data_IF_643908375659
#
_entry.id   IF_643908375659
#
_cell.length_a   1.000
_cell.length_b   1.000
_cell.length_c   1.000
_cell.angle_alpha   90.00
_cell.angle_beta   90.00
_cell.angle_gamma   90.00
#
_symmetry.space_group_name_H-M   'P 1'
#
loop_
_entity.id
_entity.type
_entity.pdbx_description
1 polymer ?
#
# COMPACT_ATOMS: atom_id res chain seq x y z
N UNK A 1 -4.06 33.33 -10.76
CA UNK A 1 -4.26 32.54 -12.10
C UNK A 1 -4.08 30.57 -11.75
N UNK A 2 -5.09 30.60 -12.11
CA UNK A 2 -5.41 28.94 -12.32
C UNK A 2 -5.74 28.83 -14.18
N UNK A 3 -5.37 27.75 -14.67
CA UNK A 3 -5.52 26.48 -14.94
C UNK A 3 -4.39 25.12 -15.37
N UNK A 4 -4.89 23.86 -14.51
CA UNK A 4 -4.76 22.99 -15.32
C UNK A 4 -5.80 21.72 -14.62
N UNK A 5 -6.29 21.12 -15.55
CA UNK A 5 -7.06 19.69 -15.50
C UNK A 5 -7.67 19.23 -13.67
N UNK A 6 -8.91 20.21 -13.88
CA UNK A 6 -10.09 19.41 -13.16
C UNK A 6 -10.24 18.20 -13.85
N UNK A 7 -9.48 17.16 -14.10
CA UNK A 7 -10.15 15.88 -14.21
C UNK A 7 -11.49 15.22 -13.27
N UNK A 8 -12.43 15.57 -13.55
CA UNK A 8 -13.84 15.33 -12.79
C UNK A 8 -13.45 13.32 -13.22
N UNK A 9 -13.10 12.92 -12.13
CA UNK A 9 -12.76 11.43 -11.67
C UNK A 9 -14.59 11.40 -11.36
N UNK A 10 -15.08 10.95 -12.34
CA UNK A 10 -16.49 10.19 -12.50
C UNK A 10 -16.26 9.07 -10.83
N UNK A 11 -17.54 10.10 -9.98
CA UNK A 11 -17.60 9.10 -8.76
C UNK A 11 -17.56 7.55 -8.31
N UNK A 12 -16.14 6.72 -8.82
CA UNK A 12 -16.20 5.05 -9.19
C UNK A 12 -16.58 4.23 -7.81
N UNK A 13 -16.26 5.48 -6.36
CA UNK A 13 -16.10 4.37 -5.48
C UNK A 13 -17.78 4.74 -4.18
N UNK A 14 -18.27 5.64 -4.89
CA UNK A 14 -19.54 6.10 -4.01
C UNK A 14 -20.42 4.83 -4.18
N UNK A 15 -20.68 3.79 -3.34
CA UNK A 15 -20.75 2.24 -3.32
C UNK A 15 -20.39 1.14 -3.30
N UNK A 16 -19.26 1.38 -2.95
CA UNK A 16 -18.22 0.27 -2.30
C UNK A 16 -18.21 0.07 -1.15
N UNK A 17 -18.37 -0.84 -0.45
CA UNK A 17 -18.60 -1.50 0.72
C UNK A 17 -17.61 -2.75 0.99
N UNK A 18 -17.13 -3.19 2.09
CA UNK A 18 -16.65 -4.42 2.33
C UNK A 18 -17.25 -5.03 3.14
N UNK A 19 -17.44 -6.17 2.58
CA UNK A 19 -18.26 -7.54 3.16
C UNK A 19 -17.31 -7.64 5.03
N UNK A 20 -18.27 -8.80 5.10
CA UNK A 20 -17.42 -9.47 6.78
C UNK A 20 -16.39 -10.37 6.14
N UNK A 21 -15.01 -10.05 6.81
CA UNK A 21 -14.35 -10.35 6.85
C UNK A 21 -13.43 -10.99 8.38
N UNK A 22 -12.93 -12.65 8.32
CA UNK A 22 -12.85 -13.04 9.83
C UNK A 22 -11.27 -12.66 10.24
N UNK A 23 -10.91 -11.51 9.05
CA UNK A 23 -9.28 -11.14 9.57
C UNK A 23 -9.58 -10.16 10.34
N UNK A 24 -10.19 -9.10 10.62
CA UNK A 24 -10.74 -8.07 11.25
C UNK A 24 -12.30 -7.87 11.83
N UNK A 25 -12.13 -7.21 12.94
CA UNK A 25 -13.08 -6.63 13.53
C UNK A 25 -14.25 -6.09 13.32
N UNK A 26 -15.26 -5.55 13.27
CA UNK A 26 -16.42 -4.80 12.80
C UNK A 26 -15.65 -3.20 12.55
N UNK A 27 -15.30 -3.27 14.11
CA UNK A 27 -14.91 -1.94 14.45
C UNK A 27 -13.71 -1.51 13.68
N UNK A 28 -13.20 -1.67 13.69
CA UNK A 28 -11.68 -1.95 12.26
C UNK A 28 -12.13 -1.47 11.08
N UNK A 29 -13.04 -2.22 10.56
CA UNK A 29 -13.87 -2.12 9.19
C UNK A 29 -14.16 -1.42 9.00
N UNK A 30 -15.52 -0.74 9.93
CA UNK A 30 -15.68 0.76 9.81
C UNK A 30 -14.99 2.03 9.66
N UNK A 31 -13.76 1.61 10.80
CA UNK A 31 -12.43 2.58 10.42
C UNK A 31 -11.91 2.34 8.57
N UNK A 32 -11.49 1.07 7.89
CA UNK A 32 -11.04 1.12 7.12
C UNK A 32 -11.53 1.49 6.09
N UNK A 33 -13.38 1.35 5.81
CA UNK A 33 -14.23 1.94 5.08
C UNK A 33 -14.11 3.44 4.83
N UNK A 34 -14.47 4.46 6.40
CA UNK A 34 -14.46 5.54 6.17
C UNK A 34 -12.87 6.41 5.95
N UNK A 35 -12.04 5.87 6.34
CA UNK A 35 -10.60 6.29 5.81
C UNK A 35 -10.31 6.22 4.49
N UNK A 36 -11.22 5.17 4.03
CA UNK A 36 -11.00 4.88 2.13
C UNK A 36 -12.14 5.77 1.82
N UNK A 37 -13.24 6.00 2.12
CA UNK A 37 -14.39 6.96 1.38
C UNK A 37 -14.06 8.33 1.50
N UNK A 38 -13.39 9.06 2.59
CA UNK A 38 -12.37 10.25 2.64
C UNK A 38 -11.53 10.39 1.63
N UNK A 39 -10.61 9.24 0.99
CA UNK A 39 -9.44 9.74 0.27
C UNK A 39 -10.17 9.65 -1.50
N UNK A 40 -11.19 8.82 -1.39
CA UNK A 40 -12.05 8.44 -2.91
C UNK A 40 -13.14 10.07 -2.75
N UNK A 41 -13.15 10.98 -1.92
CA UNK A 41 -14.36 12.18 -1.76
C UNK A 41 -12.74 12.72 -1.89
N UNK A 42 -11.93 13.07 -1.71
CA UNK A 42 -10.76 13.92 -2.20
C UNK A 42 -10.62 14.62 -0.64
N UNK A 43 -11.21 13.81 0.38
CA UNK A 43 -11.09 15.37 1.69
C UNK A 43 -9.61 15.11 2.21
N UNK A 44 -8.94 14.10 1.88
CA UNK A 44 -7.52 13.83 2.32
C UNK A 44 -6.62 14.31 1.34
N UNK A 45 -6.79 14.97 0.09
CA UNK A 45 -5.70 15.50 -1.17
C UNK A 45 -4.82 16.50 -0.72
N UNK A 46 -5.04 16.88 1.10
CA UNK A 46 -3.71 18.07 1.38
C UNK A 46 -2.91 17.21 1.95
N UNK A 47 -3.01 15.74 1.90
CA UNK A 47 -1.74 14.92 2.58
C UNK A 47 -0.50 15.28 2.17
N UNK A 48 -0.16 15.31 0.70
CA UNK A 48 0.79 15.67 -0.32
C UNK A 48 1.86 15.28 -0.02
N UNK A 49 3.14 16.05 -0.40
CA UNK A 49 4.21 15.26 -0.17
C UNK A 49 4.67 15.11 1.52
N UNK A 50 3.86 15.60 2.26
CA UNK A 50 4.56 16.03 4.10
C UNK A 50 3.63 14.63 4.51
N UNK A 51 3.45 13.55 4.04
CA UNK A 51 2.63 12.84 4.42
C UNK A 51 3.51 12.24 5.85
N UNK A 52 2.88 11.28 6.60
CA UNK A 52 3.32 11.26 7.60
C UNK A 52 2.66 9.91 8.50
N UNK A 53 3.30 8.58 8.23
CA UNK A 53 2.94 7.44 7.81
C UNK A 53 2.37 6.91 9.30
N UNK A 54 3.49 7.28 10.40
CA UNK A 54 3.45 7.13 11.52
C UNK A 54 1.89 7.66 12.61
N UNK A 55 1.76 8.92 11.94
CA UNK A 55 0.12 9.42 12.46
C UNK A 55 -1.49 8.88 12.34
N UNK A 56 -0.99 7.64 11.72
CA UNK A 56 -1.77 6.86 11.16
C UNK A 56 -2.12 5.74 11.81
N UNK A 57 -3.13 4.95 12.32
CA UNK A 57 -3.34 3.15 12.58
C UNK A 57 -3.32 2.57 11.86
N UNK A 58 -3.25 1.33 12.44
CA UNK A 58 -3.20 0.08 11.65
C UNK A 58 -4.57 -0.02 10.46
N UNK A 59 -5.67 -0.24 10.83
CA UNK A 59 -7.09 -0.05 10.05
C UNK A 59 -7.01 1.30 9.32
N UNK A 60 -6.52 2.60 9.50
CA UNK A 60 -6.56 3.23 8.59
C UNK A 60 -5.28 3.20 7.74
N UNK A 61 -4.31 2.84 7.94
CA UNK A 61 -3.72 2.56 6.98
C UNK A 61 -3.78 1.84 5.82
N UNK A 62 -5.00 0.32 5.95
CA UNK A 62 -5.33 -0.56 5.34
C UNK A 62 -6.42 0.75 4.63
N UNK A 63 -7.04 1.65 4.86
CA UNK A 63 -8.42 2.25 4.29
C UNK A 63 -7.59 3.21 3.47
N UNK A 64 -6.57 3.79 3.81
CA UNK A 64 -5.25 4.46 2.77
C UNK A 64 -5.29 3.24 1.58
N UNK A 65 -4.48 2.62 1.45
CA UNK A 65 -3.97 1.24 0.30
C UNK A 65 -5.65 1.32 -0.22
N UNK A 66 -6.89 1.25 0.75
CA UNK A 66 -7.97 0.65 -0.38
C UNK A 66 -8.39 1.77 -1.21
N UNK A 67 -8.33 2.93 -0.52
CA UNK A 67 -8.53 4.27 -0.93
C UNK A 67 -7.60 4.78 -2.79
N UNK A 68 -6.57 4.39 -2.43
CA UNK A 68 -5.61 4.74 -3.59
C UNK A 68 -5.97 3.44 -4.87
N UNK A 69 -6.19 2.39 -4.36
CA UNK A 69 -7.01 1.49 -5.52
C UNK A 69 -7.65 1.98 -5.79
N UNK A 70 -9.22 2.07 -5.47
CA UNK A 70 -10.36 2.70 -5.59
C UNK A 70 -10.13 3.92 -6.86
N UNK A 71 -9.18 4.64 -5.98
CA UNK A 71 -9.49 6.14 -6.56
C UNK A 71 -8.59 5.88 -8.03
N UNK A 72 -7.23 5.27 -8.18
CA UNK A 72 -6.48 5.05 -9.58
C UNK A 72 -7.88 3.94 -10.12
N UNK A 73 -8.98 3.57 -9.97
CA UNK A 73 -10.27 2.87 -10.71
C UNK A 73 -9.62 1.80 -11.00
N UNK A 74 -9.08 0.66 -10.34
CA UNK A 74 -8.74 -0.77 -10.32
C UNK A 74 -9.35 -1.74 -9.26
N UNK A 75 -10.30 -0.78 -8.75
CA UNK A 75 -11.51 -1.88 -8.30
C UNK A 75 -13.23 -1.76 -9.08
N UNK A 76 -13.26 -2.84 -9.14
CA UNK A 76 -14.22 -3.19 -10.13
C UNK A 76 -15.98 -3.53 -9.16
N UNK A 77 -15.40 -4.13 -8.30
CA UNK A 77 -16.95 -4.04 -7.16
C UNK A 77 -16.33 -4.43 -5.82
N UNK A 78 -17.59 -4.64 -4.74
CA UNK A 78 -17.21 -5.28 -3.51
C UNK A 78 -16.43 -6.21 -3.02
N UNK A 79 -16.76 -7.34 -4.29
CA UNK A 79 -15.76 -8.70 -4.21
C UNK A 79 -14.35 -8.60 -4.14
N UNK A 80 -13.82 -7.22 -5.46
CA UNK A 80 -12.20 -7.02 -5.70
C UNK A 80 -12.02 -6.37 -4.35
N UNK A 81 -12.76 -5.29 -3.92
CA UNK A 81 -12.52 -4.30 -2.57
C UNK A 81 -12.37 -4.94 -1.57
N UNK A 82 -12.76 -6.14 -1.23
CA UNK A 82 -12.60 -6.82 -0.39
C UNK A 82 -11.24 -8.36 -0.20
N UNK A 83 -10.95 -8.82 -1.40
CA UNK A 83 -9.75 -9.70 -1.88
C UNK A 83 -8.37 -8.41 -1.49
N UNK A 84 -8.73 -7.46 -2.24
CA UNK A 84 -7.65 -6.38 -2.11
C UNK A 84 -7.54 -5.90 -0.61
N UNK A 85 -8.47 -5.87 0.08
CA UNK A 85 -8.21 -5.78 1.63
C UNK A 85 -7.32 -6.82 2.28
N UNK A 86 -8.35 -8.21 2.03
CA UNK A 86 -7.40 -9.15 2.65
C UNK A 86 -5.57 -9.44 1.75
N UNK A 87 -5.56 -9.46 0.85
CA UNK A 87 -4.12 -9.26 0.16
C UNK A 87 -3.12 -8.04 1.09
N UNK A 88 -3.85 -7.04 0.99
CA UNK A 88 -3.02 -5.94 2.14
C UNK A 88 -2.68 -6.32 3.44
N UNK A 89 -3.94 -7.47 4.50
CA UNK A 89 -3.73 -7.85 5.47
C UNK A 89 -2.22 -9.02 5.47
N UNK A 90 -3.08 -10.24 4.52
CA UNK A 90 -1.38 -11.14 4.36
C UNK A 90 -0.28 -10.44 3.96
N UNK A 91 -0.48 -9.29 3.05
CA UNK A 91 1.07 -8.57 2.91
C UNK A 91 1.86 -7.85 4.54
N UNK A 92 0.85 -7.21 5.08
CA UNK A 92 1.25 -7.04 6.56
C UNK A 92 1.61 -7.65 7.44
N UNK A 93 0.72 -9.19 7.50
CA UNK A 93 1.45 -10.27 8.68
C UNK A 93 2.56 -10.62 7.38
N UNK A 94 3.03 -10.25 6.60
CA UNK A 94 4.18 -11.02 5.94
C UNK A 94 5.91 -9.98 6.13
N UNK A 95 5.60 -8.59 6.30
CA UNK A 95 6.41 -7.54 7.50
C UNK A 95 6.90 -7.71 9.34
N UNK A 96 8.19 -8.20 9.14
CA UNK A 96 8.41 -8.75 10.12
C UNK A 96 8.73 -7.33 11.52
N UNK A 97 8.82 -7.44 13.10
CA UNK A 97 9.08 -6.40 13.20
C UNK A 97 10.37 -5.51 13.28
N UNK A 98 10.98 -4.89 12.24
CA UNK A 98 11.77 -4.10 11.89
C UNK A 98 11.46 -2.64 12.16
N UNK A 99 12.49 -1.78 12.51
CA UNK A 99 12.53 -0.29 12.89
C UNK A 99 12.54 0.11 11.66
N UNK A 100 12.39 0.09 10.45
CA UNK A 100 12.62 0.72 9.34
C UNK A 100 11.61 -0.30 8.76
N UNK A 101 12.25 -1.40 7.75
CA UNK A 101 11.61 -2.53 7.04
C UNK A 101 10.53 -3.05 7.58
N UNK A 102 9.52 -2.22 7.64
CA UNK A 102 7.90 -2.61 8.20
C UNK A 102 6.75 -2.18 7.47
N UNK A 103 5.57 -2.87 7.40
CA UNK A 103 4.74 -2.23 6.55
C UNK A 103 4.17 -1.12 7.18
N UNK A 104 4.54 0.28 8.14
CA UNK A 104 4.55 1.12 7.88
C UNK A 104 5.24 2.38 6.65
N UNK A 105 6.61 1.66 6.63
CA UNK A 105 7.63 1.73 5.65
C UNK A 105 6.92 1.53 4.51
N UNK A 106 6.24 0.22 3.82
CA UNK A 106 6.04 -0.48 2.29
C UNK A 106 4.41 0.84 2.57
N UNK A 107 3.44 0.61 3.34
CA UNK A 107 2.46 2.02 3.27
C UNK A 107 2.56 3.30 2.64
N UNK A 108 4.18 3.90 3.40
CA UNK A 108 4.63 5.45 3.13
C UNK A 108 4.94 5.43 1.50
N UNK A 109 5.87 4.40 1.25
CA UNK A 109 6.00 4.06 -0.14
C UNK A 109 5.18 3.83 -1.20
N UNK A 110 4.30 3.37 -0.87
CA UNK A 110 3.26 3.08 -1.35
C UNK A 110 2.26 4.47 -1.28
N UNK A 111 2.00 5.29 -0.97
CA UNK A 111 1.62 6.51 -0.84
C UNK A 111 2.03 7.54 -1.66
N UNK A 112 3.10 7.37 -1.79
CA UNK A 112 4.34 8.44 -2.30
C UNK A 112 4.16 8.04 -3.94
N UNK A 113 4.61 6.81 -3.99
CA UNK A 113 4.39 5.85 -6.02
C UNK A 113 2.90 6.59 -6.06
N UNK A 114 1.37 6.33 -5.34
CA UNK A 114 0.48 6.53 -5.48
C UNK A 114 0.15 8.37 -6.13
N UNK A 115 0.55 8.93 -4.87
CA UNK A 115 0.64 10.34 -5.14
C UNK A 115 1.85 10.87 -6.48
N UNK A 116 2.73 10.27 -7.01
CA UNK A 116 3.32 10.77 -7.52
C UNK A 116 2.51 10.24 -9.10
N UNK A 117 2.37 9.34 -9.15
CA UNK A 117 1.51 8.69 -10.44
C UNK A 117 0.32 9.60 -10.96
N UNK A 118 -0.36 9.99 -10.00
CA UNK A 118 -1.95 10.16 -9.83
C UNK A 118 -2.36 12.04 -9.80
N UNK A 119 -0.98 12.13 -7.93
CA UNK A 119 -1.72 13.55 -8.39
C UNK A 119 -0.45 14.55 -9.07
N UNK A 120 0.60 14.21 -9.22
CA UNK A 120 1.71 15.28 -9.86
C UNK A 120 1.56 14.33 -11.55
N UNK A 121 0.48 13.98 -11.43
CA UNK A 121 0.16 13.51 -13.17
C UNK A 121 1.32 12.52 -13.84
N UNK A 122 2.04 11.92 -13.37
CA UNK A 122 3.10 11.18 -14.07
C UNK A 122 2.44 9.85 -14.51
N UNK A 123 1.49 9.23 -14.23
CA UNK A 123 1.04 8.37 -14.80
C UNK A 123 0.34 8.54 -16.33
N UNK A 124 -0.18 10.00 -16.28
CA UNK A 124 -0.65 10.29 -17.43
C UNK A 124 0.38 10.97 -18.51
N UNK A 125 1.44 11.34 -17.80
CA UNK A 125 2.96 11.88 -18.88
C UNK A 125 3.34 10.73 -19.39
N UNK A 126 3.74 9.47 -18.60
CA UNK A 126 4.38 8.12 -19.01
C UNK A 126 3.21 7.40 -19.79
N UNK A 127 1.79 8.10 -20.22
CA UNK A 127 0.68 7.12 -20.58
C UNK A 127 0.65 5.76 -19.92
N UNK A 128 0.62 5.48 -18.82
CA UNK A 128 0.68 4.41 -18.22
C UNK A 128 -0.89 3.95 -18.21
N UNK A 129 -0.85 2.62 -18.32
CA UNK A 129 -2.12 1.84 -18.38
C UNK A 129 -2.71 1.21 -17.16
N UNK A 130 -3.54 0.54 -16.38
CA UNK A 130 -4.37 0.29 -15.73
C UNK A 130 -3.73 -1.11 -14.63
N UNK A 131 -3.05 -1.20 -15.49
CA UNK A 131 -2.27 -3.19 -15.39
C UNK A 131 -0.50 -2.43 -15.04
N UNK A 132 -0.21 -1.30 -15.54
CA UNK A 132 1.09 -1.04 -14.93
C UNK A 132 0.81 0.12 -13.67
N UNK A 133 -0.22 0.55 -13.43
CA UNK A 133 -0.55 1.57 -11.96
C UNK A 133 -0.76 0.60 -10.70
N UNK A 134 -1.66 -0.68 -11.24
CA UNK A 134 -1.73 -1.72 -10.67
C UNK A 134 -0.48 -2.48 -10.01
N UNK A 135 0.67 -2.85 -10.99
CA UNK A 135 2.01 -3.52 -10.79
C UNK A 135 2.58 -2.39 -9.85
N UNK A 136 2.81 -1.35 -10.39
CA UNK A 136 3.74 -0.05 -9.57
C UNK A 136 2.90 -0.06 -7.75
N UNK A 137 1.60 -0.31 -7.73
CA UNK A 137 1.31 -0.12 -6.18
C UNK A 137 1.47 -1.54 -5.61
N UNK A 138 1.29 -2.62 -6.10
CA UNK A 138 1.61 -3.28 -6.13
C UNK A 138 3.00 -3.94 -5.21
N UNK A 139 3.94 -3.48 -5.95
CA UNK A 139 5.18 -3.61 -6.11
C UNK A 139 6.06 -2.83 -5.05
N UNK A 140 5.47 -1.56 -4.76
CA UNK A 140 5.56 -0.79 -3.69
C UNK A 140 5.28 -1.01 -2.20
N UNK A 141 3.93 -1.68 -2.20
CA UNK A 141 3.38 -2.44 -1.19
C UNK A 141 3.88 -3.71 -0.62
N UNK A 142 4.61 -4.45 -1.72
CA UNK A 142 5.23 -5.72 -1.39
C UNK A 142 6.36 -5.83 -1.25
N UNK A 143 7.30 -4.71 -1.57
CA UNK A 143 8.66 -5.03 -2.29
C UNK A 143 9.84 -5.39 -1.14
N UNK A 144 9.47 -5.04 0.58
CA UNK A 144 10.29 -5.88 1.41
C UNK A 144 9.34 -6.67 2.37
N UNK A 145 8.47 -7.23 1.92
CA UNK A 145 7.73 -8.23 2.33
C UNK A 145 9.04 -9.37 2.64
N UNK A 146 8.69 -9.75 3.97
CA UNK A 146 9.97 -11.36 4.66
C UNK A 146 10.86 -10.20 5.02
N UNK A 147 11.46 -8.95 4.76
CA UNK A 147 12.95 -8.86 4.92
C UNK A 147 13.47 -8.92 6.33
N UNK A 148 14.59 -9.46 6.85
CA UNK A 148 15.58 -9.60 8.39
C UNK A 148 15.71 -8.67 8.67
N UNK A 149 15.25 -7.35 8.13
CA UNK A 149 16.03 -6.31 9.12
C UNK A 149 17.62 -5.96 8.79
N UNK A 150 18.19 -6.75 8.29
CA UNK A 150 19.69 -6.79 7.99
C UNK A 150 20.29 -6.90 6.00
N UNK A 151 21.33 -5.67 5.75
CA UNK A 151 21.42 -6.02 4.55
C UNK A 151 22.45 -7.01 4.01
N UNK A 152 22.45 -6.72 3.08
CA UNK A 152 22.58 -8.04 1.78
C UNK A 152 24.18 -8.84 2.00
N UNK A 153 24.98 -7.32 2.66
CA UNK A 153 26.23 -8.27 2.96
C UNK A 153 26.60 -8.76 4.40
N UNK A 154 25.73 -8.72 5.16
CA UNK A 154 25.04 -9.62 6.02
C UNK A 154 24.81 -11.12 5.95
N UNK A 155 23.42 -11.08 5.40
CA UNK A 155 22.95 -12.49 4.87
C UNK A 155 24.31 -13.32 4.26
N UNK A 156 24.77 -12.46 3.35
CA UNK A 156 25.75 -13.71 2.25
C UNK A 156 26.94 -14.28 3.69
N UNK A 157 27.26 -13.13 4.51
CA UNK A 157 28.36 -13.21 5.53
C UNK A 157 28.30 -14.78 6.06
N UNK A 158 26.75 -14.31 6.79
CA UNK A 158 26.27 -15.42 7.61
C UNK A 158 25.91 -16.61 6.99
N UNK A 159 25.77 -16.62 5.66
CA UNK A 159 25.35 -18.01 5.07
C UNK A 159 26.67 -18.60 4.34
N UNK A 160 27.74 -17.83 4.33
CA UNK A 160 29.32 -18.11 4.32
C UNK A 160 29.60 -19.10 5.45
N UNK A 161 29.55 -18.59 6.85
CA UNK A 161 30.21 -18.82 7.89
C UNK A 161 29.22 -19.96 7.71
N UNK A 162 28.35 -20.39 8.12
CA UNK A 162 27.57 -21.60 7.79
C UNK A 162 27.70 -22.58 7.02
N UNK A 163 28.59 -22.84 6.15
CA UNK A 163 28.64 -23.32 5.17
C UNK A 163 30.37 -23.90 5.93
N UNK A 164 30.97 -23.18 6.10
CA UNK A 164 32.25 -23.59 7.04
C UNK A 164 32.60 -24.38 7.45
N UNK A 165 31.44 -24.39 8.88
CA UNK A 165 31.15 -24.63 9.60
C UNK A 165 30.39 -26.16 9.64
N UNK A 166 30.43 -26.19 9.06
CA UNK A 166 29.67 -27.73 8.30
C UNK A 166 30.74 -28.61 7.64
N UNK A 167 31.89 -27.99 7.08
CA UNK A 167 32.62 -28.49 6.32
C UNK A 167 33.85 -28.87 7.57
N UNK A 168 34.22 -28.47 8.68
CA UNK A 168 34.92 -29.18 9.75
C UNK A 168 34.46 -29.56 10.41
N UNK A 169 32.90 -30.37 10.52
CA UNK A 169 32.80 -31.52 11.03
C UNK A 169 32.23 -32.69 10.36
N UNK A 170 32.87 -33.01 9.20
CA UNK A 170 33.46 -33.86 8.34
C UNK A 170 34.62 -34.63 8.20
#
# INVERSE_FOLDING_TARGET
>A
MRPAGQTTHQMSGQGLRLGSTKAMCREDLVVVERVMHKLVAGELDGLGMDFKVWDWSRPELFGLVLGMFVRSELVLDSKTLTKILNFAIEVAEGYQHNPYHSFLHAVDVTYIMYWTLSDMGVADQLGLNKMEMAALLIAALTHDVLHPGLNNLYQVRMNGSQMHAKKQQV
#
